data_IF_402131345395
#
_entry.id   IF_402131345395
#
_cell.length_a   1.000
_cell.length_b   1.000
_cell.length_c   1.000
_cell.angle_alpha   90.00
_cell.angle_beta   90.00
_cell.angle_gamma   90.00
#
_symmetry.space_group_name_H-M   'P 1'
#
loop_
_entity.id
_entity.type
_entity.pdbx_description
1 polymer ?
#
# COMPACT_ATOMS: atom_id res chain seq x y z
N UNK A 1 0.77 35.35 5.65
CA UNK A 1 -1.17 36.02 5.32
C UNK A 1 -1.71 37.03 6.34
N UNK A 2 -2.47 37.82 5.37
CA UNK A 2 -3.66 38.52 6.44
C UNK A 2 -4.51 38.21 7.30
N UNK A 3 -4.54 39.12 8.33
CA UNK A 3 -5.80 38.43 8.98
C UNK A 3 -6.81 38.93 7.66
N UNK A 4 -7.93 37.39 8.28
CA UNK A 4 -9.27 37.37 7.47
C UNK A 4 -10.11 38.47 8.07
N UNK A 5 -10.15 38.99 9.01
CA UNK A 5 -11.11 40.01 9.43
C UNK A 5 -11.08 41.65 8.62
N UNK A 6 -11.94 41.85 7.59
CA UNK A 6 -11.95 42.86 6.90
C UNK A 6 -11.82 44.24 7.56
N UNK A 7 -10.90 45.20 7.34
CA UNK A 7 -10.36 46.39 7.93
C UNK A 7 -9.49 46.04 8.84
N UNK A 8 -8.81 44.96 9.09
CA UNK A 8 -7.82 44.20 9.88
C UNK A 8 -6.55 44.21 9.02
N UNK A 9 -5.55 45.07 9.92
CA UNK A 9 -4.18 45.02 9.23
C UNK A 9 -3.10 44.28 9.23
N UNK A 10 -3.24 43.25 10.10
CA UNK A 10 -2.39 42.79 10.89
C UNK A 10 -2.04 41.55 10.01
N UNK A 11 -0.76 41.28 9.54
CA UNK A 11 -0.35 40.40 8.88
C UNK A 11 0.66 39.89 9.50
N UNK A 12 0.91 38.14 9.26
CA UNK A 12 2.16 37.14 9.61
C UNK A 12 1.80 35.62 9.63
N UNK A 13 3.25 34.89 9.24
CA UNK A 13 2.29 33.15 9.25
C UNK A 13 1.16 32.91 9.94
N UNK A 14 0.79 32.13 9.70
CA UNK A 14 -0.50 31.23 9.74
C UNK A 14 -0.23 31.02 11.67
N UNK A 15 0.63 30.46 11.79
CA UNK A 15 0.46 30.60 13.54
C UNK A 15 0.38 32.16 14.24
N UNK A 16 1.14 33.09 14.24
CA UNK A 16 0.84 34.26 14.24
C UNK A 16 -0.40 35.17 14.17
N UNK A 17 -1.04 34.77 13.14
CA UNK A 17 -2.20 35.19 12.83
C UNK A 17 -3.43 34.97 13.54
N UNK A 18 -3.29 33.73 13.77
CA UNK A 18 -4.14 32.71 14.68
C UNK A 18 -4.07 33.09 15.96
N UNK A 19 -2.88 33.41 16.67
CA UNK A 19 -2.45 33.84 17.71
C UNK A 19 -2.94 35.53 17.90
N UNK A 20 -3.11 36.16 16.68
CA UNK A 20 -3.83 37.33 16.73
C UNK A 20 -5.22 37.58 17.12
N UNK A 21 -5.51 36.60 16.01
CA UNK A 21 -7.38 36.32 16.62
C UNK A 21 -8.05 36.19 17.35
N UNK A 22 -6.88 34.70 18.28
CA UNK A 22 -7.44 34.52 19.50
C UNK A 22 -6.76 35.44 20.65
N UNK A 23 -6.71 36.56 20.58
CA UNK A 23 -5.65 37.48 21.34
C UNK A 23 -7.07 38.55 21.80
N UNK A 24 -7.60 38.40 20.64
CA UNK A 24 -8.77 39.82 20.45
C UNK A 24 -9.40 39.81 21.06
N UNK A 25 -10.78 40.50 21.63
CA UNK A 25 -11.74 40.49 22.42
C UNK A 25 -12.51 41.04 21.80
N UNK A 26 -13.26 41.05 20.88
CA UNK A 26 -14.06 41.76 19.99
C UNK A 26 -14.36 40.93 18.94
N UNK A 27 -16.34 40.79 18.66
CA UNK A 27 -16.55 40.39 18.00
C UNK A 27 -16.09 39.81 16.32
N UNK A 28 -15.70 40.63 16.08
CA UNK A 28 -15.01 40.41 14.38
C UNK A 28 -14.20 39.70 14.17
N UNK A 29 -12.79 39.09 15.45
CA UNK A 29 -12.24 38.71 15.97
C UNK A 29 -12.79 36.89 16.36
N UNK A 30 -14.33 37.02 16.43
CA UNK A 30 -14.45 35.31 16.32
C UNK A 30 -14.18 34.45 15.51
N UNK A 31 -13.77 33.63 16.06
CA UNK A 31 -13.33 32.00 15.24
C UNK A 31 -14.40 31.81 14.85
N UNK A 32 -16.19 31.72 15.50
CA UNK A 32 -17.48 31.07 14.79
C UNK A 32 -17.53 31.70 13.92
N UNK A 33 -17.63 32.78 14.05
CA UNK A 33 -17.65 34.19 12.79
C UNK A 33 -17.25 33.97 11.69
N UNK A 34 -16.05 34.01 11.57
CA UNK A 34 -14.92 33.59 10.87
C UNK A 34 -14.76 32.08 9.85
N UNK A 35 -15.84 31.08 10.26
CA UNK A 35 -16.28 29.87 10.11
C UNK A 35 -15.45 28.80 10.58
N UNK A 36 -14.59 29.12 11.76
CA UNK A 36 -13.31 28.58 12.24
C UNK A 36 -13.88 27.71 13.67
N UNK A 37 -13.54 26.27 14.17
CA UNK A 37 -13.49 26.03 14.31
C UNK A 37 -12.72 26.22 16.35
N UNK A 38 -11.99 26.95 16.00
CA UNK A 38 -10.70 27.73 16.72
C UNK A 38 -9.42 28.01 15.81
N UNK A 39 -8.97 28.23 16.70
CA UNK A 39 -7.23 28.53 16.24
C UNK A 39 -6.19 27.42 15.53
N UNK A 40 -6.43 26.16 16.26
CA UNK A 40 -5.78 25.00 15.31
C UNK A 40 -6.58 24.74 14.09
N UNK A 41 -7.98 24.57 13.85
CA UNK A 41 -8.63 24.16 12.92
C UNK A 41 -8.58 25.36 11.97
N UNK A 42 -8.17 26.64 12.13
CA UNK A 42 -7.40 27.67 11.02
C UNK A 42 -6.29 27.39 10.36
N UNK A 43 -5.38 27.06 11.47
CA UNK A 43 -4.41 26.43 10.98
C UNK A 43 -4.26 25.34 9.99
N UNK A 44 -4.89 24.24 10.71
CA UNK A 44 -5.49 23.44 9.98
C UNK A 44 -5.75 23.69 8.07
N UNK A 45 -7.08 24.91 8.33
CA UNK A 45 -7.30 25.06 6.82
C UNK A 45 -6.11 25.65 6.16
N UNK A 46 -5.55 26.59 6.69
CA UNK A 46 -4.74 27.57 5.70
C UNK A 46 -3.53 26.72 5.62
N UNK A 47 -3.15 25.94 6.40
CA UNK A 47 -1.85 24.92 6.37
C UNK A 47 -2.62 23.70 5.12
N UNK A 48 -3.50 23.45 4.55
CA UNK A 48 -4.20 22.74 3.77
C UNK A 48 -4.49 23.22 2.15
N UNK A 49 -4.82 25.16 2.32
CA UNK A 49 -4.74 25.33 0.98
C UNK A 49 -3.71 25.22 0.32
N UNK A 50 -2.53 24.56 0.55
CA UNK A 50 -1.23 23.98 -0.50
C UNK A 50 -1.28 22.50 -0.24
N UNK A 51 -1.78 21.22 -0.19
CA UNK A 51 -1.86 20.12 -0.35
C UNK A 51 -2.66 19.27 -1.24
N UNK A 52 -2.35 18.73 -2.20
CA UNK A 52 -3.02 17.91 -3.08
C UNK A 52 -4.14 16.98 -1.77
N UNK A 53 -5.11 16.49 -2.35
CA UNK A 53 -6.01 16.02 -1.54
C UNK A 53 -5.79 14.29 -2.21
N UNK A 54 -6.14 13.37 -0.78
CA UNK A 54 -5.63 12.03 -0.95
C UNK A 54 -5.79 11.87 -2.34
N UNK A 55 -5.37 10.50 -3.02
CA UNK A 55 -5.03 9.87 -4.10
C UNK A 55 -6.83 9.55 -4.26
N UNK A 56 -7.86 9.54 -5.48
CA UNK A 56 -8.64 9.53 -5.44
C UNK A 56 -9.76 10.33 -5.14
N UNK A 57 -9.48 10.83 -4.11
CA UNK A 57 -10.44 12.55 -3.27
C UNK A 57 -10.32 13.60 -4.34
N UNK A 58 -11.83 13.98 -4.72
CA UNK A 58 -11.83 15.51 -5.22
C UNK A 58 -12.83 16.09 -4.33
N UNK A 59 -12.60 17.19 -4.37
CA UNK A 59 -13.48 18.58 -4.06
C UNK A 59 -14.56 18.44 -4.76
N UNK A 60 -15.70 19.10 -4.25
CA UNK A 60 -17.17 19.12 -4.65
C UNK A 60 -16.72 20.47 -5.51
N UNK A 61 -17.58 19.72 -6.77
CA UNK A 61 -17.54 21.42 -7.58
C UNK A 61 -17.96 22.27 -7.89
N UNK A 62 -18.60 22.27 -6.81
CA UNK A 62 -19.41 23.78 -6.06
C UNK A 62 -18.57 24.67 -5.46
N UNK A 63 -18.39 25.89 -6.49
CA UNK A 63 -17.91 26.61 -5.65
C UNK A 63 -18.53 27.39 -4.03
N UNK A 64 -16.99 27.57 -3.11
CA UNK A 64 -17.63 27.61 -1.63
C UNK A 64 -18.34 26.50 -0.85
N UNK A 65 -18.20 25.40 -1.88
CA UNK A 65 -18.45 24.20 -0.66
C UNK A 65 -17.20 23.50 -0.86
N UNK A 66 -16.78 22.97 0.72
CA UNK A 66 -15.55 22.38 1.15
C UNK A 66 -15.88 20.80 1.01
N UNK A 67 -16.68 20.35 0.95
CA UNK A 67 -17.02 18.69 0.97
C UNK A 67 -15.35 18.12 0.22
N UNK A 68 -15.16 17.02 0.50
CA UNK A 68 -14.38 16.57 -0.18
C UNK A 68 -14.61 14.65 0.29
N UNK A 69 -13.97 13.94 -0.66
CA UNK A 69 -14.31 12.71 -0.29
C UNK A 69 -13.52 11.63 -1.93
N UNK A 70 -13.63 10.55 -1.42
CA UNK A 70 -13.73 10.08 -2.58
C UNK A 70 -15.04 10.33 -3.77
N UNK A 71 -15.01 10.27 -5.39
CA UNK A 71 -15.73 10.59 -6.35
C UNK A 71 -16.98 9.51 -5.46
N UNK A 72 -17.51 8.67 -5.61
CA UNK A 72 -18.63 8.27 -5.59
C UNK A 72 -19.35 8.97 -4.37
N UNK A 73 -18.48 9.21 -3.01
CA UNK A 73 -19.01 10.21 -1.82
C UNK A 73 -19.72 11.99 -2.33
N UNK A 74 -18.59 12.02 -3.45
CA UNK A 74 -18.84 13.76 -3.63
C UNK A 74 -20.27 13.63 -4.43
N UNK A 75 -20.69 12.56 -5.17
CA UNK A 75 -21.70 12.41 -6.08
C UNK A 75 -23.08 12.08 -5.10
N UNK A 76 -22.72 11.13 -4.01
CA UNK A 76 -23.70 11.16 -3.12
C UNK A 76 -23.98 12.46 -2.42
N UNK A 77 -23.31 13.36 -2.06
CA UNK A 77 -23.30 14.52 -1.48
C UNK A 77 -24.02 15.64 -2.03
N UNK A 78 -23.28 15.96 -3.54
CA UNK A 78 -23.89 16.40 -4.28
C UNK A 78 -25.75 16.30 -4.48
N UNK A 79 -25.80 15.02 -4.96
CA UNK A 79 -27.39 14.44 -5.20
C UNK A 79 -27.65 14.47 -3.69
N UNK A 80 -27.72 14.72 -2.84
CA UNK A 80 -28.48 14.66 -1.18
C UNK A 80 -28.44 15.90 -1.16
N UNK A 81 -28.09 17.03 -1.60
CA UNK A 81 -28.35 18.47 -1.35
C UNK A 81 -29.58 19.01 -2.08
N UNK A 82 -30.40 19.76 -1.29
CA UNK A 82 -31.70 20.37 -2.10
C UNK A 82 -31.62 21.85 -2.51
N UNK A 83 -30.63 22.15 -2.70
CA UNK A 83 -29.86 23.64 -3.40
C UNK A 83 -30.13 23.85 -4.11
N UNK A 84 -30.14 24.84 -5.39
CA UNK A 84 -29.77 25.12 -6.44
C UNK A 84 -28.14 25.23 -6.95
N UNK A 85 -27.42 25.43 -6.03
CA UNK A 85 -25.92 25.01 -6.41
C UNK A 85 -25.24 23.97 -6.55
N UNK A 86 -25.73 22.87 -6.02
CA UNK A 86 -25.48 21.54 -5.93
C UNK A 86 -26.46 20.79 -7.31
N UNK A 87 -27.11 21.52 -8.47
CA UNK A 87 -28.02 20.82 -9.56
C UNK A 87 -27.07 20.65 -10.36
N UNK A 88 -26.74 19.30 -10.82
CA UNK A 88 -26.39 18.68 -11.79
C UNK A 88 -25.83 19.52 -12.45
N UNK A 89 -27.00 19.67 -13.39
CA UNK A 89 -26.74 20.35 -15.08
C UNK A 89 -26.48 21.76 -15.00
N UNK A 90 -26.69 22.56 -13.51
CA UNK A 90 -26.12 23.78 -13.58
C UNK A 90 -24.56 23.70 -12.96
N UNK A 91 -23.94 22.40 -12.37
CA UNK A 91 -22.50 22.25 -12.38
C UNK A 91 -21.83 21.37 -13.56
N UNK A 92 -22.49 21.27 -14.65
CA UNK A 92 -21.81 20.81 -15.70
C UNK A 92 -21.80 19.44 -16.07
N UNK A 93 -23.05 18.54 -15.07
CA UNK A 93 -23.33 17.33 -15.37
C UNK A 93 -24.48 16.75 -15.65
N UNK A 94 -24.51 15.83 -15.98
CA UNK A 94 -25.77 14.77 -16.68
C UNK A 94 -26.14 14.70 -15.28
N UNK A 95 -25.04 14.44 -14.45
CA UNK A 95 -25.84 13.89 -13.13
C UNK A 95 -24.86 13.06 -12.28
N UNK A 96 -25.05 12.21 -11.49
CA UNK A 96 -23.91 11.00 -10.59
C UNK A 96 -23.27 10.22 -10.84
N UNK A 97 -23.80 9.85 -12.51
CA UNK A 97 -22.80 8.60 -13.19
C UNK A 97 -22.31 9.41 -13.76
N UNK A 98 -22.70 10.75 -14.71
CA UNK A 98 -21.94 11.24 -15.80
C UNK A 98 -21.07 12.01 -15.11
N UNK A 99 -20.76 12.39 -13.46
CA UNK A 99 -19.71 13.27 -13.28
C UNK A 99 -18.59 11.61 -12.73
N UNK A 100 -19.24 11.01 -11.90
CA UNK A 100 -18.01 9.90 -12.16
C UNK A 100 -17.34 9.82 -13.06
N UNK A 101 -18.11 9.41 -13.89
CA UNK A 101 -17.24 8.83 -15.10
C UNK A 101 -15.94 10.18 -15.46
N UNK A 102 -16.64 11.43 -15.96
CA UNK A 102 -15.93 12.45 -16.11
C UNK A 102 -14.67 12.30 -15.42
N UNK A 103 -15.66 12.63 -13.81
CA UNK A 103 -14.04 13.15 -12.79
C UNK A 103 -13.40 12.08 -12.70
N UNK A 104 -13.87 10.18 -12.34
CA UNK A 104 -12.83 9.07 -12.46
C UNK A 104 -11.52 9.23 -13.71
N UNK A 105 -12.25 9.78 -15.15
CA UNK A 105 -11.22 9.58 -15.64
C UNK A 105 -9.94 10.78 -15.82
N UNK A 106 -10.42 12.11 -15.54
CA UNK A 106 -9.70 13.05 -15.02
C UNK A 106 -8.75 13.38 -13.97
N UNK A 107 -9.11 12.25 -13.09
CA UNK A 107 -8.42 12.34 -11.51
C UNK A 107 -7.61 11.20 -11.20
N UNK A 108 -7.63 9.86 -12.38
CA UNK A 108 -6.86 8.43 -12.38
C UNK A 108 -5.41 9.41 -12.65
N UNK A 109 -4.43 9.66 -11.49
CA UNK A 109 -3.13 9.72 -11.57
C UNK A 109 -2.82 9.01 -12.44
N UNK A 110 -1.90 9.38 -13.37
CA UNK A 110 -1.20 8.48 -14.33
C UNK A 110 -0.13 7.22 -14.18
N UNK A 111 0.06 7.78 -12.37
CA UNK A 111 0.95 6.56 -11.72
C UNK A 111 -0.03 5.46 -11.36
N UNK A 112 1.01 4.33 -11.01
CA UNK A 112 0.54 3.16 -10.52
C UNK A 112 1.13 2.89 -9.28
N UNK A 113 0.53 3.06 -8.57
CA UNK A 113 1.88 2.91 -6.74
C UNK A 113 1.11 1.42 -6.27
N UNK A 114 2.18 0.68 -5.91
CA UNK A 114 1.29 -0.53 -5.14
C UNK A 114 2.94 -1.09 -4.05
N UNK A 115 2.02 -1.34 -3.00
CA UNK A 115 2.87 -1.93 -1.65
C UNK A 115 3.28 -3.23 -1.60
N UNK A 116 4.50 -3.59 -1.80
CA UNK A 116 5.14 -4.82 -1.44
C UNK A 116 5.11 -5.02 0.06
N UNK A 117 4.47 -6.38 1.13
CA UNK A 117 4.66 -6.61 1.81
C UNK A 117 5.24 -8.07 1.94
N UNK A 118 6.25 -8.61 2.34
CA UNK A 118 6.93 -10.14 3.00
C UNK A 118 7.13 -10.55 4.46
N UNK A 119 7.33 -11.62 4.46
CA UNK A 119 7.48 -12.37 5.84
C UNK A 119 6.66 -11.87 6.80
N UNK A 120 5.55 -11.27 7.02
CA UNK A 120 4.99 -10.84 8.17
C UNK A 120 4.81 -11.94 8.97
N UNK A 121 4.75 -12.99 8.56
CA UNK A 121 4.77 -14.35 9.56
C UNK A 121 3.92 -13.93 10.94
N UNK A 122 2.15 -14.12 10.97
CA UNK A 122 1.54 -13.53 11.73
C UNK A 122 1.50 -15.14 12.35
N UNK A 123 1.33 -14.81 13.94
CA UNK A 123 0.97 -16.11 15.18
C UNK A 123 2.97 -16.54 15.27
N UNK A 124 4.19 -16.35 14.65
CA UNK A 124 5.46 -15.94 15.20
C UNK A 124 5.56 -15.63 16.51
N UNK A 125 5.85 -16.47 18.02
CA UNK A 125 6.21 -16.34 18.85
C UNK A 125 7.69 -16.02 19.24
N UNK A 126 8.91 -16.26 18.42
CA UNK A 126 10.00 -16.74 18.67
C UNK A 126 11.20 -16.03 17.72
N UNK A 127 12.11 -15.08 17.88
CA UNK A 127 12.79 -14.89 16.86
C UNK A 127 14.23 -14.90 17.28
N UNK A 128 15.30 -14.87 16.49
CA UNK A 128 16.67 -15.11 16.20
C UNK A 128 17.54 -16.37 16.06
N UNK A 129 18.38 -16.56 16.88
CA UNK A 129 19.14 -17.79 16.23
C UNK A 129 19.18 -18.55 17.72
N UNK A 130 20.42 -20.13 17.47
CA UNK A 130 20.16 -21.00 18.96
C UNK A 130 21.07 -20.22 20.06
N UNK A 131 21.81 -19.13 19.60
CA UNK A 131 22.55 -18.53 20.99
C UNK A 131 21.82 -17.17 21.59
N UNK A 132 21.06 -16.99 20.05
CA UNK A 132 19.90 -15.41 20.91
C UNK A 132 18.51 -15.93 20.25
N UNK A 133 17.75 -16.12 21.29
CA UNK A 133 16.19 -16.05 21.78
C UNK A 133 15.23 -14.64 21.93
N UNK A 134 14.51 -14.26 21.02
CA UNK A 134 13.31 -13.23 21.82
C UNK A 134 12.08 -13.27 21.35
N UNK A 135 11.17 -13.10 22.56
CA UNK A 135 9.90 -13.05 21.94
C UNK A 135 9.52 -11.78 20.54
N UNK A 136 8.90 -12.57 19.79
CA UNK A 136 8.20 -11.26 18.71
C UNK A 136 6.81 -11.72 18.86
N UNK A 137 5.72 -9.87 18.43
CA UNK A 137 4.87 -10.30 18.19
C UNK A 137 5.06 -9.22 16.39
N UNK A 138 4.15 -10.12 15.68
CA UNK A 138 4.54 -9.79 14.30
C UNK A 138 3.13 -8.94 13.71
N UNK A 139 2.05 -8.83 14.47
CA UNK A 139 0.66 -8.10 14.04
C UNK A 139 0.84 -6.70 14.30
N UNK A 140 1.36 -6.07 15.05
CA UNK A 140 1.81 -4.91 15.15
C UNK A 140 2.66 -3.92 13.89
N UNK A 141 3.44 -4.73 13.23
CA UNK A 141 4.08 -4.52 12.17
C UNK A 141 3.49 -4.56 11.05
N UNK A 142 2.41 -5.92 10.66
CA UNK A 142 1.21 -5.72 10.03
C UNK A 142 0.13 -4.92 9.96
N UNK A 143 0.02 -4.47 10.50
CA UNK A 143 -1.31 -3.09 11.04
C UNK A 143 -0.40 -1.96 10.68
N UNK A 144 0.46 -1.46 11.41
CA UNK A 144 1.26 -0.18 10.82
C UNK A 144 1.50 -0.55 9.25
N UNK A 145 1.87 -1.61 8.32
CA UNK A 145 1.96 -1.68 6.99
C UNK A 145 0.32 -2.06 6.17
N UNK A 146 -0.40 -2.00 6.81
CA UNK A 146 -1.77 -1.64 6.48
C UNK A 146 -1.86 -0.53 6.37
N UNK A 147 -2.25 0.04 7.49
CA UNK A 147 -2.28 1.26 7.58
C UNK A 147 -1.43 2.53 7.06
N UNK A 148 -0.43 2.39 6.49
CA UNK A 148 0.49 2.66 5.61
C UNK A 148 -0.24 2.77 4.25
N UNK A 149 -0.13 1.44 3.81
CA UNK A 149 -0.58 1.22 2.68
C UNK A 149 -1.95 2.00 2.09
N UNK A 150 -3.12 2.02 3.43
CA UNK A 150 -3.96 2.97 3.46
C UNK A 150 -4.23 4.39 3.39
N UNK A 151 -3.00 4.93 4.19
CA UNK A 151 -2.64 6.35 3.89
C UNK A 151 -1.93 7.26 3.33
N UNK A 152 -1.76 6.08 2.24
CA UNK A 152 -0.62 6.11 1.16
C UNK A 152 -1.85 6.16 -0.40
N UNK A 153 -2.78 5.73 0.29
CA UNK A 153 -3.74 5.16 -1.54
C UNK A 153 -3.19 4.71 -2.54
N UNK A 154 -2.72 3.31 -2.05
CA UNK A 154 -1.72 2.50 -3.01
C UNK A 154 -3.04 1.46 -4.28
N UNK A 155 -2.64 1.60 -5.28
CA UNK A 155 -3.68 0.85 -5.96
C UNK A 155 -3.69 -1.03 -5.57
N UNK A 156 -2.46 -1.36 -5.00
CA UNK A 156 -2.52 -2.62 -4.51
C UNK A 156 -1.88 -2.66 -3.34
N UNK A 157 -1.92 -3.97 -2.32
CA UNK A 157 -0.61 -4.25 -1.80
C UNK A 157 -0.85 -5.97 -2.28
N UNK A 158 0.72 -6.17 -2.47
CA UNK A 158 1.09 -7.58 -3.16
C UNK A 158 2.21 -8.11 -1.59
N UNK A 159 1.30 -9.60 -1.16
CA UNK A 159 2.70 -10.01 -0.24
C UNK A 159 3.41 -11.32 -0.78
N UNK A 160 4.72 -11.21 -0.83
CA UNK A 160 5.84 -12.07 -1.33
C UNK A 160 6.22 -13.54 -0.34
N UNK A 161 4.81 -14.10 0.13
CA UNK A 161 5.05 -15.26 1.20
C UNK A 161 5.33 -15.25 2.19
N UNK A 162 4.87 -16.00 3.11
CA UNK A 162 5.02 -16.62 4.75
C UNK A 162 4.31 -14.95 5.21
N UNK A 163 2.83 -14.93 5.06
CA UNK A 163 1.93 -13.87 5.46
C UNK A 163 1.56 -14.63 6.81
N UNK A 164 1.67 -16.07 7.14
CA UNK A 164 0.86 -16.63 8.10
C UNK A 164 2.66 -17.57 8.82
N UNK A 165 3.05 -17.61 9.85
CA UNK A 165 3.81 -18.89 10.19
C UNK A 165 2.78 -19.75 11.34
N UNK A 166 2.72 -20.66 10.33
CA UNK A 166 2.07 -21.98 10.60
C UNK A 166 3.07 -23.45 11.80
N UNK A 167 3.35 -22.92 12.45
CA UNK A 167 4.38 -24.04 13.50
C UNK A 167 3.67 -24.97 13.96
N UNK A 168 4.23 -26.13 14.80
CA UNK A 168 3.07 -26.54 15.62
C UNK A 168 1.99 -26.74 16.49
N UNK A 169 1.81 -25.48 16.54
CA UNK A 169 1.08 -24.54 17.52
C UNK A 169 -0.03 -24.05 16.85
N UNK A 170 -0.06 -24.33 15.07
CA UNK A 170 -1.04 -24.17 14.06
C UNK A 170 -1.46 -22.66 14.73
N UNK A 171 -2.62 -21.91 13.81
CA UNK A 171 -3.09 -20.65 13.37
C UNK A 171 -4.16 -20.46 14.81
N UNK A 172 -4.10 -19.93 15.81
CA UNK A 172 -5.29 -19.17 15.96
C UNK A 172 -5.85 -18.62 15.58
N UNK A 173 -7.41 -18.86 15.77
CA UNK A 173 -8.76 -18.48 15.52
C UNK A 173 -8.82 -16.54 15.53
N UNK A 174 -8.08 -16.85 16.65
CA UNK A 174 -7.82 -15.00 17.16
C UNK A 174 -7.01 -14.40 15.79
N UNK A 175 -6.52 -14.69 15.49
CA UNK A 175 -4.78 -14.83 14.77
C UNK A 175 -5.81 -14.43 13.17
N UNK A 176 -6.12 -15.48 12.50
CA UNK A 176 -6.90 -15.66 11.78
C UNK A 176 -8.01 -14.37 11.54
N UNK A 177 -9.10 -14.30 12.25
CA UNK A 177 -9.94 -13.14 12.52
C UNK A 177 -8.99 -11.77 12.62
N UNK A 178 -8.05 -11.35 13.49
CA UNK A 178 -7.52 -10.39 13.00
C UNK A 178 -6.16 -10.03 11.53
N UNK A 179 -6.06 -10.79 10.78
CA UNK A 179 -5.37 -10.63 9.56
C UNK A 179 -7.03 -10.32 8.81
N UNK A 180 -8.12 -10.62 8.65
CA UNK A 180 -9.38 -10.83 8.42
C UNK A 180 -9.54 -9.12 8.01
N UNK A 181 -9.76 -8.61 9.74
CA UNK A 181 -10.02 -7.24 10.39
C UNK A 181 -9.29 -6.34 9.29
N UNK A 182 -7.69 -6.41 9.11
CA UNK A 182 -6.61 -5.57 8.26
C UNK A 182 -7.04 -6.28 6.79
N UNK A 183 -7.08 -7.22 6.51
CA UNK A 183 -7.42 -7.46 4.63
C UNK A 183 -8.91 -6.70 4.41
N UNK A 184 -9.92 -6.60 5.14
CA UNK A 184 -11.18 -6.05 5.16
C UNK A 184 -11.17 -4.46 5.05
N UNK A 185 -10.17 -3.75 5.56
CA UNK A 185 -9.80 -2.38 5.66
C UNK A 185 -9.38 -2.29 4.67
N UNK A 186 -8.34 -2.88 4.12
CA UNK A 186 -7.84 -2.40 3.12
C UNK A 186 -8.76 -2.73 1.37
N UNK A 187 -9.38 -3.62 1.19
CA UNK A 187 -11.03 -3.69 1.16
C UNK A 187 -11.67 -2.55 1.32
N UNK A 188 -12.33 -1.88 2.00
CA UNK A 188 -13.72 -0.85 2.53
C UNK A 188 -12.52 0.51 1.77
N UNK A 189 -11.22 0.43 1.91
CA UNK A 189 -10.50 1.70 1.11
C UNK A 189 -10.41 1.21 -0.12
N UNK A 190 -10.85 0.53 -1.05
CA UNK A 190 -10.91 -0.59 -2.53
C UNK A 190 -9.02 -0.63 -2.90
N UNK A 191 -8.39 -1.37 -1.95
CA UNK A 191 -7.40 -1.99 -2.08
C UNK A 191 -6.99 -3.09 -2.26
N UNK A 192 -6.91 -3.47 -3.60
CA UNK A 192 -6.52 -5.14 -3.68
C UNK A 192 -5.78 -5.87 -2.43
N UNK A 193 -5.93 -6.91 -2.36
CA UNK A 193 -4.76 -8.11 -1.79
C UNK A 193 -4.27 -8.49 -2.32
N UNK A 194 -2.97 -9.14 -2.94
CA UNK A 194 -2.36 -10.16 -3.65
C UNK A 194 -1.40 -10.71 -2.83
N UNK A 195 -1.56 -12.20 -2.99
CA UNK A 195 -0.03 -12.93 -2.69
C UNK A 195 0.08 -14.02 -3.00
N UNK A 196 1.31 -14.09 -2.66
CA UNK A 196 2.05 -16.24 -2.63
C UNK A 196 1.93 -16.54 -1.45
N UNK A 197 1.95 -17.91 -1.81
CA UNK A 197 2.53 -18.57 -0.48
C UNK A 197 3.55 -18.95 -0.66
N UNK A 198 4.28 -18.85 0.70
CA UNK A 198 5.76 -19.14 1.36
C UNK A 198 5.44 -20.41 1.76
N UNK A 199 7.05 -20.47 2.22
CA UNK A 199 7.07 -21.94 3.13
C UNK A 199 6.30 -22.06 4.19
N UNK A 200 6.16 -21.32 4.99
CA UNK A 200 5.36 -21.09 6.22
C UNK A 200 3.85 -21.17 6.27
N UNK A 201 3.24 -20.91 5.44
CA UNK A 201 1.83 -21.00 5.17
C UNK A 201 1.29 -22.57 5.87
N UNK A 202 2.24 -23.74 5.52
CA UNK A 202 1.64 -24.78 5.29
C UNK A 202 0.29 -25.01 4.74
N UNK A 203 -0.60 -26.22 5.14
CA UNK A 203 -1.70 -26.87 4.72
C UNK A 203 -2.75 -25.49 5.52
N UNK A 204 -2.57 -25.43 7.01
CA UNK A 204 -3.76 -25.03 7.77
C UNK A 204 -3.64 -22.94 7.03
N UNK A 205 -2.49 -22.65 6.57
CA UNK A 205 -2.35 -21.17 6.55
C UNK A 205 -2.95 -20.73 5.16
N UNK A 206 -2.71 -21.75 4.38
CA UNK A 206 -3.12 -21.89 2.78
C UNK A 206 -4.69 -22.61 2.69
N UNK A 207 -5.15 -23.03 3.85
CA UNK A 207 -7.04 -22.60 3.38
C UNK A 207 -7.32 -21.40 4.04
N UNK A 208 -6.73 -21.12 4.84
CA UNK A 208 -7.41 -19.49 5.55
C UNK A 208 -7.02 -18.38 4.74
N UNK A 209 -5.90 -18.58 3.96
CA UNK A 209 -6.24 -17.62 2.27
C UNK A 209 -6.75 -17.67 1.77
N UNK A 210 -7.10 -19.24 1.10
CA UNK A 210 -8.57 -19.37 0.53
C UNK A 210 -10.00 -19.42 0.80
N UNK A 211 -9.74 -18.97 2.09
CA UNK A 211 -11.38 -18.48 2.75
C UNK A 211 -11.32 -17.38 2.63
N UNK A 212 -10.01 -16.23 2.55
CA UNK A 212 -9.61 -14.66 2.28
C UNK A 212 -9.97 -15.08 0.46
N UNK A 213 -9.95 -15.83 -0.24
CA UNK A 213 -9.95 -15.41 -1.64
C UNK A 213 -11.86 -15.53 -1.73
N UNK A 214 -12.28 -16.78 -1.46
CA UNK A 214 -13.94 -16.65 -1.16
C UNK A 214 -14.59 -15.50 -0.91
N UNK A 215 -13.87 -14.85 0.27
CA UNK A 215 -14.33 -13.56 0.89
C UNK A 215 -14.30 -12.62 0.15
N UNK A 216 -13.42 -12.67 -1.02
CA UNK A 216 -13.02 -11.10 -1.65
C UNK A 216 -12.08 -10.60 -0.80
N UNK A 217 -11.01 -11.24 -0.07
CA UNK A 217 -10.99 -10.29 0.92
C UNK A 217 -9.05 -10.39 0.27
N UNK A 218 -8.47 -11.12 -0.62
CA UNK A 218 -7.23 -11.74 -0.61
C UNK A 218 -7.52 -12.71 -2.71
N UNK A 219 -6.52 -12.49 -3.48
CA UNK A 219 -6.10 -12.44 -4.20
C UNK A 219 -4.76 -13.58 -4.98
N UNK A 220 -4.75 -14.95 -4.85
CA UNK A 220 -3.64 -15.39 -5.05
C UNK A 220 -3.20 -15.01 -6.87
N UNK A 221 -1.94 -15.13 -6.62
CA UNK A 221 -1.07 -14.43 -7.98
C UNK A 221 -0.58 -15.55 -8.58
N UNK A 222 -0.68 -15.77 -9.72
CA UNK A 222 0.30 -17.02 -11.02
C UNK A 222 1.06 -16.35 -11.43
N UNK A 223 1.00 -17.13 -12.68
CA UNK A 223 2.11 -16.32 -14.01
C UNK A 223 1.52 -16.25 -15.03
N UNK A 224 -0.25 -15.69 -14.63
CA UNK A 224 -0.87 -15.23 -14.96
C UNK A 224 -1.35 -13.94 -15.15
N UNK A 225 -1.17 -12.59 -15.93
CA UNK A 225 -0.69 -11.41 -15.41
C UNK A 225 -2.31 -10.89 -15.10
N UNK A 226 -1.52 -10.48 -13.05
CA UNK A 226 -2.68 -9.42 -12.57
C UNK A 226 -2.59 -7.84 -12.92
N UNK A 227 -3.20 -7.26 -13.76
CA UNK A 227 -3.29 -5.95 -14.16
C UNK A 227 -3.56 -5.25 -12.83
N UNK A 228 -2.71 -4.23 -12.36
CA UNK A 228 -2.71 -3.06 -11.03
C UNK A 228 -2.75 -1.60 -12.34
N UNK A 229 -3.79 -0.77 -11.84
CA UNK A 229 -3.44 0.60 -12.63
C UNK A 229 -3.39 0.61 -14.04
N UNK A 230 -2.72 1.50 -14.25
CA UNK A 230 -2.57 1.69 -16.01
C UNK A 230 -0.93 0.91 -16.42
N UNK A 231 0.05 0.87 -15.46
CA UNK A 231 1.20 0.69 -15.80
C UNK A 231 1.57 -0.86 -15.74
N UNK A 232 1.30 -1.69 -14.64
CA UNK A 232 1.70 -2.25 -14.10
C UNK A 232 1.06 -3.84 -13.95
N UNK A 233 2.05 -5.09 -14.20
CA UNK A 233 1.39 -6.34 -13.96
C UNK A 233 2.00 -7.27 -13.00
N UNK A 234 1.36 -7.77 -11.93
CA UNK A 234 1.80 -8.45 -11.08
C UNK A 234 1.78 -10.43 -11.24
N UNK A 235 3.27 -10.62 -11.11
CA UNK A 235 3.29 -11.92 -11.65
C UNK A 235 3.52 -12.72 -10.22
N UNK A 236 2.91 -14.05 -9.90
CA UNK A 236 3.63 -14.54 -8.87
C UNK A 236 4.03 -16.44 -9.09
N UNK A 237 5.17 -16.98 -8.48
CA UNK A 237 4.58 -18.20 -8.35
C UNK A 237 5.39 -18.36 -6.25
N UNK A 238 4.46 -19.56 -5.79
CA UNK A 238 4.87 -20.00 -4.71
C UNK A 238 6.02 -20.87 -4.57
N UNK A 239 6.17 -20.66 -2.85
CA UNK A 239 7.33 -20.83 -2.61
C UNK A 239 7.04 -22.77 -3.19
N UNK A 240 8.33 -23.60 -3.48
CA UNK A 240 8.65 -25.01 -3.89
C UNK A 240 9.53 -25.31 -2.91
N UNK A 241 10.00 -26.62 -2.51
CA UNK A 241 11.37 -26.81 -2.31
C UNK A 241 12.47 -26.96 -3.80
N UNK A 242 13.15 -26.47 -2.80
CA UNK A 242 14.84 -26.91 -4.42
C UNK A 242 14.89 -28.50 -5.04
N UNK A 243 14.21 -28.90 -4.36
CA UNK A 243 14.17 -30.41 -5.11
C UNK A 243 13.26 -30.69 -5.72
N UNK A 244 12.02 -29.55 -5.79
CA UNK A 244 10.90 -29.78 -6.36
C UNK A 244 10.82 -28.76 -7.32
N UNK A 245 11.74 -28.02 -7.27
CA UNK A 245 12.26 -26.41 -8.21
C UNK A 245 12.28 -27.11 -9.92
N UNK A 246 10.80 -26.90 -10.55
CA UNK A 246 11.13 -26.24 -12.00
C UNK A 246 11.19 -25.54 -12.82
N UNK A 247 11.65 -25.35 -13.84
CA UNK A 247 11.55 -23.57 -14.55
C UNK A 247 10.50 -23.52 -15.41
N UNK A 248 9.69 -24.93 -15.32
CA UNK A 248 8.42 -24.58 -16.39
C UNK A 248 7.41 -24.25 -14.83
N UNK A 249 7.65 -24.30 -13.79
CA UNK A 249 7.05 -23.35 -12.77
C UNK A 249 6.87 -21.98 -13.41
N UNK A 250 7.52 -21.29 -14.30
CA UNK A 250 7.52 -19.71 -14.51
C UNK A 250 6.62 -19.71 -15.74
N UNK A 251 5.88 -21.18 -16.28
CA UNK A 251 5.29 -21.03 -17.84
C UNK A 251 3.85 -20.18 -17.25
N UNK A 252 3.82 -19.04 -18.28
CA UNK A 252 2.40 -18.16 -18.31
C UNK A 252 2.45 -17.62 -19.40
N UNK A 253 1.69 -16.16 -19.38
CA UNK A 253 1.53 -15.44 -20.28
C UNK A 253 1.98 -14.32 -20.16
N UNK A 254 2.13 -13.67 -21.60
CA UNK A 254 2.81 -12.27 -21.53
C UNK A 254 1.99 -11.24 -21.50
N UNK A 255 2.15 -9.89 -21.28
CA UNK A 255 1.26 -9.10 -21.47
C UNK A 255 1.76 -7.75 -21.77
N UNK A 256 0.85 -6.76 -22.48
CA UNK A 256 1.67 -5.27 -23.10
C UNK A 256 1.48 -4.36 -22.13
N UNK A 257 1.61 -4.62 -20.88
CA UNK A 257 1.83 -3.41 -20.14
C UNK A 257 3.37 -3.15 -19.95
N UNK A 258 3.28 -2.00 -19.27
CA UNK A 258 4.69 -1.26 -19.58
C UNK A 258 5.57 -1.62 -18.70
N UNK A 259 5.12 -2.58 -17.40
CA UNK A 259 5.98 -2.48 -16.51
C UNK A 259 5.30 -3.93 -16.02
N UNK A 260 6.20 -4.89 -15.75
CA UNK A 260 5.94 -5.86 -14.66
C UNK A 260 6.76 -6.52 -13.51
N UNK A 261 6.25 -6.71 -12.68
CA UNK A 261 6.88 -7.23 -11.37
C UNK A 261 6.39 -9.33 -11.24
N UNK A 262 7.44 -9.29 -10.93
CA UNK A 262 7.63 -11.22 -10.81
C UNK A 262 7.79 -11.42 -9.26
N UNK A 263 6.89 -12.00 -8.70
CA UNK A 263 7.23 -12.18 -6.82
C UNK A 263 7.24 -13.83 -6.39
N UNK A 264 8.92 -13.93 -5.98
CA UNK A 264 8.95 -15.13 -6.19
C UNK A 264 9.22 -15.06 -4.05
N UNK A 265 8.77 -16.25 -3.69
CA UNK A 265 9.44 -16.91 -1.93
C UNK A 265 10.50 -18.19 -2.32
N UNK A 266 11.67 -17.74 -2.51
CA UNK A 266 12.43 -18.86 -2.68
C UNK A 266 14.35 -18.06 -2.38
N UNK A 267 15.19 -18.87 -2.33
CA UNK A 267 16.51 -18.95 -1.97
C UNK A 267 16.77 -18.52 -3.35
N UNK A 268 17.71 -17.61 -3.63
CA UNK A 268 18.41 -17.47 -5.08
C UNK A 268 19.89 -16.61 -4.70
N UNK A 269 20.65 -17.14 -5.70
CA UNK A 269 21.83 -16.58 -5.36
C UNK A 269 22.07 -15.40 -6.39
N UNK A 270 22.66 -14.38 -5.76
CA UNK A 270 24.06 -14.63 -4.66
C UNK A 270 23.48 -14.24 -3.36
N UNK A 271 22.14 -14.15 -3.41
CA UNK A 271 21.30 -13.53 -2.27
C UNK A 271 20.87 -14.13 -0.66
N UNK A 272 21.20 -15.71 -1.40
CA UNK A 272 21.29 -16.61 -0.49
C UNK A 272 22.22 -17.61 -0.65
N UNK A 273 23.16 -18.00 0.80
CA UNK A 273 24.47 -18.76 0.20
C UNK A 273 23.71 -20.59 0.26
N UNK A 274 22.84 -20.55 0.78
CA UNK A 274 22.16 -22.24 0.83
C UNK A 274 22.23 -22.81 -0.78
N UNK A 275 22.95 -23.99 -0.74
CA UNK A 275 23.03 -25.21 -1.26
C UNK A 275 21.48 -25.30 -2.28
N UNK A 276 20.21 -25.15 -0.88
CA UNK A 276 19.08 -24.92 -1.53
C UNK A 276 18.23 -24.04 -2.35
N UNK A 277 19.43 -22.81 -2.61
CA UNK A 277 19.31 -21.41 -3.64
C UNK A 277 18.31 -22.59 -4.88
N UNK A 278 17.40 -22.07 -5.60
CA UNK A 278 16.51 -22.94 -6.93
C UNK A 278 17.72 -22.11 -8.19
N UNK A 279 18.94 -21.48 -7.91
CA UNK A 279 19.62 -20.99 -9.14
C UNK A 279 19.96 -19.49 -8.81
N UNK A 280 20.96 -18.64 -9.94
CA UNK A 280 21.19 -17.48 -9.47
C UNK A 280 19.69 -16.62 -10.06
N UNK A 281 20.12 -15.23 -10.02
CA UNK A 281 19.17 -14.40 -10.46
C UNK A 281 18.81 -14.29 -12.01
N UNK A 282 20.20 -14.09 -12.58
CA UNK A 282 20.46 -14.46 -14.07
C UNK A 282 19.35 -15.52 -14.34
N UNK A 283 19.70 -16.77 -13.94
CA UNK A 283 18.77 -18.26 -14.04
C UNK A 283 17.52 -18.16 -14.32
N UNK A 284 16.70 -17.18 -13.06
CA UNK A 284 15.28 -16.70 -12.97
C UNK A 284 14.78 -16.12 -14.21
N UNK A 285 16.34 -15.14 -14.41
CA UNK A 285 15.48 -14.31 -15.38
C UNK A 285 15.50 -14.52 -16.68
N UNK A 286 16.57 -15.91 -17.08
CA UNK A 286 16.27 -16.48 -18.04
C UNK A 286 15.41 -17.12 -18.53
N UNK A 287 14.84 -18.02 -17.20
CA UNK A 287 13.74 -19.22 -17.34
C UNK A 287 12.24 -18.33 -17.31
N UNK A 288 12.13 -17.18 -16.86
CA UNK A 288 10.87 -16.46 -16.80
C UNK A 288 11.09 -15.57 -18.45
N UNK A 289 12.13 -15.47 -19.08
CA UNK A 289 11.80 -14.85 -20.74
C UNK A 289 11.19 -16.23 -21.32
N UNK A 290 12.22 -17.59 -20.94
CA UNK A 290 12.12 -18.62 -21.76
C UNK A 290 10.73 -19.04 -21.69
N UNK A 291 10.24 -19.44 -20.61
CA UNK A 291 9.21 -20.01 -19.95
C UNK A 291 7.33 -19.16 -20.27
N UNK A 292 7.59 -17.62 -19.44
CA UNK A 292 6.46 -17.01 -19.32
C UNK A 292 6.58 -15.99 -20.67
N UNK A 293 7.84 -15.79 -21.62
CA UNK A 293 7.83 -14.76 -22.56
C UNK A 293 7.70 -13.18 -21.90
N UNK A 294 8.31 -13.55 -20.45
CA UNK A 294 8.32 -12.07 -20.17
C UNK A 294 9.67 -11.53 -19.70
N UNK A 295 10.36 -10.15 -20.10
CA UNK A 295 11.63 -9.68 -19.16
C UNK A 295 11.18 -8.27 -18.23
N UNK A 296 10.96 -9.47 -16.88
CA UNK A 296 10.19 -8.72 -15.35
C UNK A 296 11.31 -7.64 -15.27
N UNK A 297 10.47 -6.52 -15.41
CA UNK A 297 11.05 -5.30 -14.76
C UNK A 297 11.64 -4.79 -13.14
N UNK A 298 11.02 -6.08 -12.55
CA UNK A 298 11.34 -6.24 -11.02
C UNK A 298 11.15 -7.72 -10.75
N UNK A 299 12.09 -8.72 -9.69
CA UNK A 299 12.04 -9.58 -9.58
C UNK A 299 11.86 -8.65 -7.81
N UNK A 300 10.66 -9.14 -7.18
CA UNK A 300 10.13 -9.49 -5.79
C UNK A 300 10.34 -10.60 -5.28
N UNK A 301 11.54 -11.13 -4.29
CA UNK A 301 12.43 -11.85 -3.44
C UNK A 301 11.57 -11.72 -1.82
N UNK A 302 10.56 -12.75 -1.61
CA UNK A 302 10.82 -13.15 -0.20
C UNK A 302 11.62 -14.28 -0.03
N UNK A 303 11.54 -15.09 1.61
CA UNK A 303 11.77 -15.79 2.17
C UNK A 303 13.61 -15.43 2.68
N UNK A 304 14.13 -14.18 2.06
CA UNK A 304 15.29 -14.48 2.23
C UNK A 304 15.36 -13.78 3.63
N UNK A 305 14.61 -13.04 4.25
CA UNK A 305 14.91 -12.50 5.21
C UNK A 305 15.99 -10.99 5.40
N UNK A 306 16.18 -10.59 4.27
CA UNK A 306 17.29 -9.34 3.80
C UNK A 306 16.58 -8.83 3.36
N UNK A 307 17.76 -7.22 3.48
CA UNK A 307 17.00 -5.57 2.62
C UNK A 307 18.38 -5.82 1.23
N UNK A 308 17.32 -5.93 -0.04
CA UNK A 308 18.40 -6.38 -0.98
C UNK A 308 17.45 -4.72 -1.95
N UNK A 309 18.06 -4.19 -2.86
CA UNK A 309 17.90 -3.05 -3.75
C UNK A 309 18.94 -3.47 -4.97
N UNK A 310 19.19 -4.15 -6.18
CA UNK A 310 20.46 -4.26 -6.96
C UNK A 310 19.74 -4.32 -7.78
N UNK A 311 20.54 -3.59 -9.09
CA UNK A 311 20.11 -4.16 -10.54
C UNK A 311 20.74 -5.18 -11.25
N UNK A 312 20.09 -6.15 -11.76
CA UNK A 312 20.84 -7.25 -12.50
C UNK A 312 20.62 -7.47 -14.30
N UNK A 313 20.89 -7.25 -14.28
CA UNK A 313 20.39 -6.98 -16.19
C UNK A 313 19.15 -6.36 -16.48
N UNK A 314 19.09 -5.10 -16.07
CA UNK A 314 18.03 -4.16 -16.46
C UNK A 314 16.78 -4.36 -15.67
N UNK A 315 17.05 -5.32 -14.17
CA UNK A 315 15.88 -6.33 -13.35
C UNK A 315 16.03 -5.41 -12.13
N UNK A 316 15.33 -5.15 -11.58
CA UNK A 316 15.61 -4.35 -10.02
C UNK A 316 15.45 -5.40 -9.20
N UNK A 317 16.48 -6.02 -8.77
CA UNK A 317 15.78 -7.18 -7.92
C UNK A 317 15.72 -6.27 -6.34
N UNK A 318 14.99 -7.07 -5.27
CA UNK A 318 14.33 -6.29 -4.36
C UNK A 318 13.45 -7.43 -3.16
N UNK A 319 14.08 -7.43 -2.49
CA UNK A 319 13.90 -7.69 -0.68
C UNK A 319 13.26 -7.22 -0.02
N UNK A 320 11.88 -7.31 0.44
CA UNK A 320 11.23 -6.42 0.71
C UNK A 320 11.55 -6.40 2.79
N UNK A 321 12.60 -7.69 3.05
CA UNK A 321 12.89 -7.60 4.55
C UNK A 321 11.57 -8.49 5.53
N UNK A 322 10.99 -7.76 6.26
CA UNK A 322 9.70 -8.33 7.06
C UNK A 322 8.86 -6.78 7.45
N UNK A 323 7.80 -7.08 7.69
CA UNK A 323 7.20 -5.98 8.42
C UNK A 323 7.51 -6.60 10.25
N UNK A 324 7.85 -7.53 10.21
CA UNK A 324 8.36 -7.27 11.61
C UNK A 324 9.59 -7.84 11.68
N UNK A 325 10.30 -7.34 13.10
CA UNK A 325 11.77 -7.47 13.44
C UNK A 325 11.75 -9.63 13.76
N UNK A 326 11.93 -10.08 12.77
CA UNK A 326 12.07 -11.40 12.66
C UNK A 326 13.98 -11.84 12.68
N UNK A 327 14.48 -11.21 11.94
CA UNK A 327 16.14 -11.16 11.42
C UNK A 327 17.03 -12.39 12.57
N UNK A 328 17.34 -12.82 12.34
CA UNK A 328 18.09 -13.61 12.96
C UNK A 328 19.21 -13.12 14.11
N UNK A 329 19.50 -11.40 13.67
CA UNK A 329 19.90 -10.85 15.37
C UNK A 329 19.34 -9.59 15.27
N UNK A 330 19.34 -8.88 16.77
CA UNK A 330 19.02 -7.94 17.21
C UNK A 330 18.85 -6.35 16.52
N UNK A 331 20.17 -6.39 15.19
CA UNK A 331 19.97 -5.39 14.38
C UNK A 331 20.39 -5.83 12.92
N UNK A 332 19.28 -7.21 12.46
CA UNK A 332 19.57 -7.68 10.96
C UNK A 332 18.66 -7.28 10.21
N UNK A 333 17.07 -6.65 10.70
CA UNK A 333 15.92 -5.83 10.03
C UNK A 333 15.18 -5.14 10.81
N UNK A 334 15.26 -3.80 10.28
CA UNK A 334 14.46 -3.04 10.71
C UNK A 334 13.09 -3.24 9.77
N UNK A 335 11.94 -3.17 10.46
CA UNK A 335 10.82 -3.71 9.81
C UNK A 335 10.41 -2.75 8.58
N UNK A 336 10.49 -3.21 7.56
CA UNK A 336 9.83 -2.38 6.36
C UNK A 336 9.12 -2.83 5.28
N UNK A 337 8.36 -2.21 4.07
CA UNK A 337 7.54 -2.01 3.43
C UNK A 337 8.52 -1.53 2.09
N UNK A 338 8.55 -1.93 0.80
CA UNK A 338 8.16 -1.36 -0.51
C UNK A 338 7.60 -0.81 -1.31
N UNK A 339 7.36 0.42 -1.57
CA UNK A 339 6.80 0.74 -2.15
C UNK A 339 7.27 1.42 -3.69
N UNK A 340 6.88 0.43 -4.81
CA UNK A 340 6.90 0.51 -6.25
C UNK A 340 5.81 1.91 -6.53
N UNK A 341 6.13 2.68 -7.75
CA UNK A 341 5.62 3.56 -8.08
C UNK A 341 6.24 3.50 -9.72
N UNK A 342 4.81 3.09 -10.65
CA UNK A 342 5.29 2.88 -12.27
C UNK A 342 4.09 3.83 -12.88
N UNK A 343 4.53 4.72 -14.00
CA UNK A 343 4.44 5.59 -14.70
C UNK A 343 4.56 5.55 -16.25
N UNK A 344 4.21 6.40 -17.12
CA UNK A 344 4.74 6.73 -18.67
C UNK A 344 5.82 7.09 -18.48
N UNK A 345 6.72 7.36 -17.05
CA UNK A 345 7.92 8.00 -17.35
C UNK A 345 8.88 6.89 -16.81
N UNK A 346 8.81 6.09 -16.14
CA UNK A 346 9.66 4.84 -15.21
C UNK A 346 8.62 4.33 -13.90
N UNK A 347 9.45 3.44 -13.79
CA UNK A 347 9.63 2.66 -12.70
C UNK A 347 10.16 3.03 -11.19
N UNK A 348 9.86 3.52 -10.34
CA UNK A 348 10.95 3.38 -9.06
C UNK A 348 10.51 2.80 -7.66
N UNK A 349 11.57 2.63 -6.93
CA UNK A 349 11.24 1.77 -5.20
C UNK A 349 11.37 2.66 -4.42
N UNK A 350 10.91 2.75 -3.58
CA UNK A 350 11.38 2.87 -2.45
C UNK A 350 11.01 2.04 -0.96
N UNK A 351 12.22 1.69 0.15
CA UNK A 351 11.82 1.04 1.01
C UNK A 351 11.00 2.34 1.91
N UNK A 352 9.62 2.00 3.05
CA UNK A 352 9.92 2.52 4.01
C UNK A 352 10.15 2.14 5.43
N UNK A 353 10.44 2.32 6.38
CA UNK A 353 10.67 1.53 7.35
C UNK A 353 9.25 2.03 8.08
N UNK A 354 9.25 0.77 9.23
CA UNK A 354 7.61 0.50 9.38
C UNK A 354 8.44 1.20 11.34
N UNK A 355 8.57 2.29 11.82
CA UNK A 355 9.03 3.05 12.93
C UNK A 355 7.91 2.15 14.26
N UNK A 356 8.31 1.83 14.78
CA UNK A 356 7.93 1.58 16.54
C UNK A 356 7.35 3.07 17.19
N UNK A 357 5.75 3.28 17.51
CA UNK A 357 5.58 4.06 18.27
C UNK A 357 6.62 3.70 19.56
N UNK A 358 7.65 4.68 20.05
CA UNK A 358 8.26 4.40 21.04
C UNK A 358 7.38 4.50 21.72
N UNK A 359 7.67 3.64 23.16
CA UNK A 359 6.96 3.52 24.22
C UNK A 359 7.22 4.19 24.95
#
# INVERSE_FOLDING_TARGET
MNCPVAGCDYRGPVASVAGHISGKRDTQHSWSRLGYDGANHFKRVQNSSERDLPRGHVRCPVSKCNYTGEISSVAAHVSGKRDKRHDWNRIGYRGAVDYKNKTGSQTASDDTVVLQMTDSHLGKTNAGSKRYKRTVDCVPGFKRAIEFAVAKDVDAVFHSGDLFHNDRHGISESLSSTCRKQLSYLRSANIPFYYILGNHERKEGTEILKTYERDGLATHLSTTPTKVGKHLDLYGVDFTRQSEWEAALLKGSPSNNQYSILTLHQSVQPYSLSDRAIGTVNDVLRWAREYCGVNFDVLALGHLHKQIEEDTDGCTVVCGGSTAPIGYKKSALSPSVGLFSASSSGLSYQRHHLKSSLK
#
